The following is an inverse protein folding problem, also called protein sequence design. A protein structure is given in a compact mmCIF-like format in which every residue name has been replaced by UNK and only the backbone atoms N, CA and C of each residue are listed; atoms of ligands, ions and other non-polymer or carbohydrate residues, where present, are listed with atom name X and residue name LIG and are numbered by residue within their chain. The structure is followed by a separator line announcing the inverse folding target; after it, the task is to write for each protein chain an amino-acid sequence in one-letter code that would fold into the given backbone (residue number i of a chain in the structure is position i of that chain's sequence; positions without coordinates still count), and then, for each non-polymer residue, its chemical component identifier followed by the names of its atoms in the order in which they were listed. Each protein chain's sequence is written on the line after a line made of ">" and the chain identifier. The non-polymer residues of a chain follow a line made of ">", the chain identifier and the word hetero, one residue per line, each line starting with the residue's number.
data_IF_025168075369
#
_entry.id   IF_025168075369
#
_cell.length_a   1.000
_cell.length_b   1.000
_cell.length_c   1.000
_cell.angle_alpha   90.00
_cell.angle_beta   90.00
_cell.angle_gamma   90.00
#
_symmetry.space_group_name_H-M   'P 1'
#
loop_
_entity.id
_entity.type
_entity.pdbx_description
1 polymer ?
#
# COMPACT_ATOMS: atom_id res chain seq x y z
N UNK A 1 2.30 -10.53 6.84
CA UNK A 1 3.27 -9.82 5.46
C UNK A 1 1.91 -9.48 4.89
N UNK A 2 1.47 -7.90 4.67
CA UNK A 2 0.46 -7.80 3.21
C UNK A 2 0.83 -7.81 1.79
N UNK A 3 0.12 -8.52 1.41
CA UNK A 3 0.44 -8.68 -0.18
C UNK A 3 0.18 -6.98 -0.81
N UNK A 4 0.83 -6.72 -2.12
CA UNK A 4 0.63 -5.57 -2.28
C UNK A 4 -0.80 -5.19 -3.04
N UNK A 5 -1.34 -6.39 -3.47
CA UNK A 5 -2.68 -6.05 -3.76
C UNK A 5 -3.75 -5.47 -3.25
N UNK A 6 -3.16 -6.06 -2.39
CA UNK A 6 -4.15 -5.50 -0.56
C UNK A 6 -3.71 -4.29 0.21
N UNK A 7 -3.50 -3.28 -0.18
CA UNK A 7 -3.29 -2.31 0.10
C UNK A 7 -4.35 -1.37 0.09
N UNK A 8 -4.65 -1.55 -1.29
CA UNK A 8 -6.00 -0.20 -1.45
C UNK A 8 -7.30 -0.57 -0.52
N UNK A 9 -7.58 -2.10 -0.47
CA UNK A 9 -8.34 -2.42 0.30
C UNK A 9 -8.57 -2.16 2.11
N UNK A 10 -6.98 -2.14 2.50
CA UNK A 10 -6.65 -1.73 3.71
C UNK A 10 -7.04 -0.32 4.15
N UNK A 11 -6.72 0.33 2.77
CA UNK A 11 -6.63 1.95 3.04
C UNK A 11 -8.44 2.50 3.02
N UNK A 12 -9.06 1.36 1.89
CA UNK A 12 -10.82 1.81 2.15
C UNK A 12 -11.54 0.97 3.09
N UNK A 13 -11.15 -0.06 3.86
CA UNK A 13 -11.73 -0.41 5.34
C UNK A 13 -11.33 0.64 6.34
N UNK A 14 -10.44 1.28 6.04
CA UNK A 14 -10.27 2.44 7.40
C UNK A 14 -11.27 3.30 6.96
N UNK A 15 -11.39 3.90 5.70
CA UNK A 15 -12.24 4.88 5.50
C UNK A 15 -13.78 4.30 6.01
N UNK A 16 -14.07 3.14 5.78
CA UNK A 16 -15.45 2.27 5.60
C UNK A 16 -15.43 2.49 7.12
N UNK A 17 -14.43 2.04 7.96
CA UNK A 17 -14.90 1.81 9.30
C UNK A 17 -14.81 2.95 10.26
N UNK A 18 -13.90 3.92 9.71
CA UNK A 18 -14.13 5.95 10.31
C UNK A 18 -15.56 5.89 10.28
N UNK A 19 -15.73 6.04 8.47
CA UNK A 19 -17.87 6.50 8.81
C UNK A 19 -18.43 5.91 9.38
N UNK A 20 -18.30 4.28 9.63
CA UNK A 20 -19.04 3.69 10.03
C UNK A 20 -19.26 4.18 11.46
N UNK A 21 -17.80 4.19 12.14
CA UNK A 21 -17.98 4.89 13.74
C UNK A 21 -18.28 6.19 14.36
N UNK A 22 -18.48 7.19 12.74
CA UNK A 22 -19.27 8.55 13.39
C UNK A 22 -20.47 8.61 13.27
N UNK A 23 -21.39 7.46 13.05
CA UNK A 23 -22.59 7.41 13.03
C UNK A 23 -23.19 6.25 13.79
N UNK A 24 -22.06 5.62 14.04
CA UNK A 24 -22.59 4.58 15.44
C UNK A 24 -22.64 5.69 16.84
N UNK A 25 -23.69 5.18 17.37
CA UNK A 25 -24.23 5.33 19.28
C UNK A 25 -23.93 4.71 20.10
N UNK A 26 -24.30 3.41 19.81
CA UNK A 26 -24.13 2.04 20.54
C UNK A 26 -22.34 2.07 20.97
N UNK A 27 -21.69 2.23 22.15
CA UNK A 27 -21.05 1.62 22.83
C UNK A 27 -20.22 0.45 22.48
N UNK A 28 -20.46 -0.31 22.83
CA UNK A 28 -19.98 -1.43 22.40
C UNK A 28 -19.88 -2.10 20.86
N UNK A 29 -20.57 -1.52 20.10
CA UNK A 29 -20.37 -1.78 18.91
C UNK A 29 -19.04 -0.28 18.65
N UNK A 30 -19.33 0.78 18.96
CA UNK A 30 -18.38 1.85 18.74
C UNK A 30 -16.92 0.82 19.30
N UNK A 31 -16.50 0.35 20.29
CA UNK A 31 -15.62 -0.19 20.56
C UNK A 31 -14.86 -1.35 19.62
N UNK A 32 -16.61 -2.47 19.23
CA UNK A 32 -15.69 -3.14 18.24
C UNK A 32 -15.25 -2.51 17.07
N UNK A 33 -15.76 -1.37 16.29
CA UNK A 33 -15.38 -0.86 15.39
C UNK A 33 -13.96 -0.28 15.40
N UNK A 34 -13.70 0.27 16.50
CA UNK A 34 -12.48 1.26 16.98
C UNK A 34 -11.31 -0.43 16.75
N UNK A 35 -11.36 -1.47 17.03
CA UNK A 35 -10.68 -2.67 17.42
C UNK A 35 -10.38 -2.93 16.21
N UNK A 36 -11.58 -2.75 15.22
CA UNK A 36 -11.23 -3.56 13.65
C UNK A 36 -10.12 -2.28 12.52
N UNK A 37 -10.31 -1.33 13.68
CA UNK A 37 -9.51 0.17 12.47
C UNK A 37 -7.90 0.13 13.08
N UNK A 38 -8.12 -0.34 14.72
CA UNK A 38 -6.50 -0.43 14.93
C UNK A 38 -6.07 -1.63 14.13
N UNK A 39 -6.64 -2.87 13.49
CA UNK A 39 -5.84 -4.18 13.16
C UNK A 39 -6.24 -3.89 11.75
N UNK A 40 -6.57 -2.64 10.84
CA UNK A 40 -6.57 -2.40 9.61
C UNK A 40 -4.91 -1.52 9.62
N UNK A 41 -4.87 -0.57 11.15
CA UNK A 41 -3.61 0.52 10.71
C UNK A 41 -2.23 -0.96 11.24
N UNK A 42 -2.54 -1.80 12.45
CA UNK A 42 -1.54 -2.55 12.12
C UNK A 42 -1.02 -3.46 10.79
N UNK A 43 -1.76 -3.30 10.08
CA UNK A 43 -1.42 -4.06 8.47
C UNK A 43 -0.88 -3.03 7.57
N UNK A 44 -1.61 -1.49 8.40
CA UNK A 44 -0.79 -0.19 7.37
C UNK A 44 1.00 -0.52 8.06
N UNK A 45 1.29 -0.66 9.08
CA UNK A 45 2.53 -0.36 9.61
C UNK A 45 3.27 -1.63 8.99
N UNK A 46 2.89 -2.65 9.06
CA UNK A 46 3.71 -3.64 8.35
C UNK A 46 3.81 -3.32 7.03
N UNK A 47 2.63 -2.24 6.03
CA UNK A 47 3.11 -2.43 4.51
C UNK A 47 4.25 -0.99 4.46
N UNK A 48 4.56 -0.05 5.40
CA UNK A 48 5.51 0.44 6.02
C UNK A 48 6.43 0.02 6.18
N UNK A 49 6.65 -1.30 6.93
CA UNK A 49 7.65 -1.80 7.02
C UNK A 49 8.66 -2.45 5.99
N UNK A 50 7.43 -3.31 5.19
CA UNK A 50 7.67 -3.68 4.15
C UNK A 50 8.31 -2.90 2.89
N UNK A 51 7.92 -1.50 2.95
CA UNK A 51 8.13 -0.12 1.84
C UNK A 51 9.61 -0.21 2.12
N UNK A 52 10.40 -0.16 3.70
CA UNK A 52 11.52 0.43 4.00
C UNK A 52 12.50 -0.56 3.27
N UNK A 53 11.53 -2.03 3.28
CA UNK A 53 12.94 -3.30 3.59
C UNK A 53 13.24 -2.68 1.40
N UNK A 54 11.90 -2.46 0.93
CA UNK A 54 12.99 -1.98 -0.81
C UNK A 54 14.06 -0.98 -0.53
N UNK A 55 14.13 -0.27 0.35
CA UNK A 55 14.79 0.83 -0.10
C UNK A 55 15.76 0.66 0.56
N UNK A 56 16.35 -0.60 1.61
CA UNK A 56 17.51 -1.29 2.24
C UNK A 56 17.94 -2.15 1.01
N UNK A 57 17.16 -3.18 0.64
CA UNK A 57 17.54 -4.13 -0.21
C UNK A 57 18.05 -3.95 -1.79
N UNK A 58 17.68 -2.48 -2.36
CA UNK A 58 18.33 -2.11 -3.22
C UNK A 58 19.29 -0.97 -3.18
N UNK A 59 20.45 -1.69 -4.29
CA UNK A 59 21.55 -0.33 -4.05
C UNK A 59 21.32 0.62 -5.12
N UNK A 60 21.09 0.38 -6.21
CA UNK A 60 20.73 1.43 -7.44
C UNK A 60 19.20 1.57 -7.31
N UNK A 61 19.47 3.03 -7.51
CA UNK A 61 17.44 3.09 -7.80
C UNK A 61 16.08 2.83 -6.90
N UNK A 62 16.62 2.27 -5.93
CA UNK A 62 16.00 1.67 -4.39
C UNK A 62 14.84 2.85 -4.61
N UNK A 63 15.25 4.19 -4.65
CA UNK A 63 14.12 5.45 -4.46
C UNK A 63 13.11 5.41 -5.60
N UNK A 64 13.44 4.96 -6.90
CA UNK A 64 12.08 4.97 -8.25
C UNK A 64 11.38 3.27 -7.87
N UNK A 65 12.31 2.30 -7.24
CA UNK A 65 11.37 1.18 -7.32
C UNK A 65 10.64 1.62 -6.27
N UNK A 66 11.01 2.17 -4.93
CA UNK A 66 9.83 2.48 -4.02
C UNK A 66 8.84 3.24 -4.68
N UNK A 67 8.78 4.33 -5.43
CA UNK A 67 7.65 5.66 -5.59
C UNK A 67 6.92 5.13 -7.18
N UNK A 68 7.60 4.24 -7.77
CA UNK A 68 6.88 3.52 -8.99
C UNK A 68 5.90 2.13 -8.29
N UNK A 69 6.18 1.29 -7.12
CA UNK A 69 5.80 0.98 -6.19
C UNK A 69 4.29 1.03 -5.58
N UNK A 70 4.53 2.25 -4.90
CA UNK A 70 3.74 3.92 -3.96
C UNK A 70 2.93 3.82 -5.33
N UNK A 71 2.76 4.65 -6.00
CA UNK A 71 1.99 5.22 -6.97
C UNK A 71 1.23 3.86 -7.95
N UNK A 72 1.51 2.71 -7.77
CA UNK A 72 1.09 1.25 -8.67
C UNK A 72 -0.07 0.87 -7.75
N UNK A 73 0.46 0.60 -5.99
CA UNK A 73 -0.71 -0.05 -4.92
C UNK A 73 -1.10 0.64 -4.36
N UNK A 74 -0.39 1.98 -3.69
CA UNK A 74 -1.07 2.77 -2.91
C UNK A 74 -2.26 4.01 -3.24
N UNK A 75 -1.32 4.26 -4.77
CA UNK A 75 -2.20 5.74 -5.11
C UNK A 75 -3.01 5.17 -6.51
N UNK A 76 -2.97 3.83 -6.94
CA UNK A 76 -4.00 3.35 -7.98
C UNK A 76 -3.45 3.32 -9.16
N UNK A 77 -2.59 4.03 -9.74
CA UNK A 77 -2.26 4.31 -11.06
C UNK A 77 -1.93 3.20 -11.96
N UNK A 78 -2.37 3.41 -13.09
CA UNK A 78 -2.25 2.65 -14.35
C UNK A 78 -0.76 2.26 -14.91
N UNK A 79 -0.33 1.45 -15.49
CA UNK A 79 0.83 1.05 -15.72
C UNK A 79 1.51 2.21 -17.09
N UNK A 80 0.02 2.26 -17.93
CA UNK A 80 0.30 3.12 -18.60
C UNK A 80 0.37 5.18 -18.12
N UNK A 81 -0.52 5.28 -17.29
CA UNK A 81 -0.04 6.52 -16.30
C UNK A 81 1.54 6.69 -15.75
N UNK A 82 1.60 5.62 -15.15
CA UNK A 82 3.22 5.36 -14.56
C UNK A 82 4.73 5.88 -15.85
N UNK A 83 4.19 4.98 -17.26
CA UNK A 83 4.80 5.24 -18.31
C UNK A 83 5.00 6.44 -18.78
N UNK A 84 3.67 7.31 -18.05
CA UNK A 84 4.10 8.74 -19.03
C UNK A 84 4.52 9.66 -17.91
N UNK A 85 4.13 8.95 -16.63
CA UNK A 85 4.89 10.04 -15.47
C UNK A 85 6.45 10.05 -15.28
N UNK A 86 6.93 8.77 -15.61
CA UNK A 86 8.34 8.94 -15.50
C UNK A 86 9.09 8.58 -16.63
N UNK A 87 8.64 8.92 -17.55
CA UNK A 87 9.04 8.38 -19.27
C UNK A 87 9.95 7.50 -19.15
N UNK A 88 9.03 6.32 -18.79
CA UNK A 88 9.81 4.50 -19.11
C UNK A 88 9.24 4.17 -19.59
N UNK A 89 9.50 3.26 -20.76
CA UNK A 89 8.95 1.96 -21.14
C UNK A 89 8.46 1.25 -20.18
N UNK A 90 7.01 0.58 -20.50
CA UNK A 90 6.04 -0.40 -20.14
C UNK A 90 6.60 -1.59 -19.30
N UNK A 91 7.85 -1.93 -20.97
CA UNK A 91 8.51 -3.52 -20.45
C UNK A 91 9.38 -3.05 -19.09
N UNK A 92 9.75 -1.81 -18.84
CA UNK A 92 10.75 -1.62 -17.52
C UNK A 92 10.22 -1.66 -16.06
N UNK A 93 8.93 -0.86 -16.62
CA UNK A 93 8.04 -0.57 -15.43
C UNK A 93 7.64 -2.13 -14.80
N UNK A 94 7.41 -2.78 -15.87
CA UNK A 94 6.35 -4.11 -15.02
C UNK A 94 8.05 -4.90 -14.58
N UNK A 95 9.16 -4.56 -14.50
CA UNK A 95 10.66 -5.43 -14.36
C UNK A 95 10.83 -4.59 -13.15
N UNK A 96 10.71 -3.15 -12.78
CA UNK A 96 10.58 -2.37 -11.66
C UNK A 96 9.81 -2.87 -10.66
N UNK A 97 8.73 -2.62 -11.07
CA UNK A 97 7.25 -3.20 -10.18
C UNK A 97 7.53 -4.78 -10.06
N UNK A 98 8.26 -5.58 -10.85
CA UNK A 98 8.06 -7.16 -10.04
C UNK A 98 9.59 -6.99 -9.33
N UNK A 99 10.25 -6.55 -9.44
CA UNK A 99 11.69 -6.59 -8.28
C UNK A 99 11.27 -6.09 -6.97
N UNK A 100 10.49 -4.77 -6.86
CA UNK A 100 9.83 -4.19 -5.70
C UNK A 100 8.74 -5.24 -5.42
N UNK A 101 8.11 -5.75 -5.59
CA UNK A 101 7.14 -6.35 -5.11
C UNK A 101 7.84 -8.03 -4.58
N UNK A 102 8.87 -8.54 -5.18
CA UNK A 102 9.40 -9.68 -4.37
C UNK A 102 9.74 -9.36 -3.07
N UNK A 103 10.55 -8.17 -3.14
CA UNK A 103 11.33 -7.72 -1.88
C UNK A 103 10.10 -7.04 -0.83
N UNK A 104 9.24 -6.85 -1.52
CA UNK A 104 8.08 -5.96 -0.36
C UNK A 104 7.41 -7.16 0.70
N UNK A 105 7.06 -8.52 -0.28
CA UNK A 105 6.56 -9.42 -0.11
C UNK A 105 7.68 -10.50 0.73
N UNK A 106 8.94 -10.08 0.73
CA UNK A 106 10.36 -11.08 1.18
C UNK A 106 10.08 -11.15 2.65
#
# INVERSE_FOLDING_TARGET
>A
MVKAKDIISIKDNIMEYKAALDKETEFIEKLKIESKIREQQYRLMDVQSQLFNIEICLHKNAKLHKEIFIDKYINGLTVNQLSNKYNISRTTIYRLLSTAKTIFQK
#
